data_IF_449650291991
#
_entry.id   IF_449650291991
#
_cell.length_a   1.000
_cell.length_b   1.000
_cell.length_c   1.000
_cell.angle_alpha   90.00
_cell.angle_beta   90.00
_cell.angle_gamma   90.00
#
_symmetry.space_group_name_H-M   'P 1'
#
loop_
_entity.id
_entity.type
_entity.pdbx_description
1 polymer ?
#
# COMPACT_ATOMS: atom_id res chain seq x y z
N UNK A 1 -32.74 1.92 -27.86
CA UNK A 1 -31.39 1.25 -27.46
C UNK A 1 -31.39 0.17 -26.40
N UNK A 2 -30.97 -0.59 -26.43
CA UNK A 2 -30.72 -1.90 -25.54
C UNK A 2 -29.82 -1.31 -24.09
N UNK A 3 -30.64 -1.99 -22.98
CA UNK A 3 -29.94 -1.36 -22.38
C UNK A 3 -28.76 -2.02 -22.23
N UNK A 4 -27.64 -1.17 -20.93
CA UNK A 4 -26.46 -1.40 -20.73
C UNK A 4 -26.47 -2.59 -19.78
N UNK A 5 -25.54 -3.55 -19.94
CA UNK A 5 -25.42 -4.65 -18.59
C UNK A 5 -24.41 -4.01 -17.59
N UNK A 6 -24.41 -4.44 -16.54
CA UNK A 6 -23.17 -4.11 -16.05
C UNK A 6 -21.73 -3.66 -16.40
N UNK A 7 -21.32 -5.04 -17.12
CA UNK A 7 -19.95 -5.11 -18.00
C UNK A 7 -19.73 -3.81 -18.86
N UNK A 8 -20.71 -3.35 -19.48
CA UNK A 8 -20.90 -1.76 -20.51
C UNK A 8 -20.71 -0.64 -19.86
N UNK A 9 -20.94 -0.92 -18.40
CA UNK A 9 -21.13 0.60 -17.68
C UNK A 9 -19.83 1.00 -17.34
N UNK A 10 -19.19 2.49 -16.95
CA UNK A 10 -18.75 2.90 -16.60
C UNK A 10 -19.10 3.09 -14.97
N UNK A 11 -18.72 2.82 -13.80
CA UNK A 11 -19.09 3.00 -13.14
C UNK A 11 -18.26 4.15 -12.01
N UNK A 12 -18.37 4.81 -10.95
CA UNK A 12 -17.61 5.35 -10.19
C UNK A 12 -17.49 4.50 -9.24
N UNK A 13 -16.01 5.05 -8.76
CA UNK A 13 -15.53 4.60 -7.36
C UNK A 13 -16.20 3.86 -6.55
N UNK A 14 -17.51 5.03 -5.78
CA UNK A 14 -18.32 4.44 -4.99
C UNK A 14 -19.61 3.41 -5.41
N UNK A 15 -19.60 3.08 -6.12
CA UNK A 15 -20.27 2.16 -7.10
C UNK A 15 -19.11 0.90 -6.90
N UNK A 16 -17.87 1.11 -7.67
CA UNK A 16 -17.07 0.04 -7.86
C UNK A 16 -16.80 -1.16 -6.14
N UNK A 17 -16.71 -0.13 -5.32
CA UNK A 17 -16.14 -0.81 -3.81
C UNK A 17 -17.44 -1.64 -3.24
N UNK A 18 -18.75 -1.03 -3.68
CA UNK A 18 -19.98 -2.26 -3.25
C UNK A 18 -20.01 -3.54 -3.97
N UNK A 19 -19.62 -3.42 -4.98
CA UNK A 19 -20.27 -3.99 -6.20
C UNK A 19 -19.17 -5.14 -7.08
N UNK A 20 -17.74 -4.87 -7.11
CA UNK A 20 -17.15 -5.78 -7.68
C UNK A 20 -16.75 -6.82 -7.40
N UNK A 21 -16.68 -7.84 -7.93
CA UNK A 21 -16.48 -9.42 -7.40
C UNK A 21 -18.03 -10.05 -7.21
N UNK A 22 -19.00 -8.81 -7.00
CA UNK A 22 -20.37 -9.12 -6.16
C UNK A 22 -21.57 -9.52 -6.81
N UNK A 23 -20.98 -9.06 -8.39
CA UNK A 23 -22.46 -8.41 -9.36
C UNK A 23 -23.31 -9.38 -9.24
N UNK A 24 -23.22 -10.71 -9.12
CA UNK A 24 -24.21 -11.48 -8.81
C UNK A 24 -24.21 -12.12 -7.48
N UNK A 25 -25.80 -12.78 -6.94
CA UNK A 25 -25.49 -13.50 -5.18
C UNK A 25 -24.61 -14.90 -5.65
N UNK A 26 -23.86 -14.99 -4.53
CA UNK A 26 -23.80 -16.67 -4.79
C UNK A 26 -24.07 -17.46 -5.18
N UNK A 27 -24.31 -18.65 -6.24
CA UNK A 27 -24.57 -19.14 -7.22
C UNK A 27 -25.32 -20.36 -7.03
N UNK A 28 -25.33 -21.12 -5.22
CA UNK A 28 -25.67 -21.80 -4.86
C UNK A 28 -26.34 -21.55 -3.45
N UNK A 29 -26.61 -20.40 -3.19
CA UNK A 29 -27.56 -20.02 -1.87
C UNK A 29 -28.39 -19.06 -2.08
N UNK A 30 -28.16 -18.18 -3.07
CA UNK A 30 -28.29 -16.92 -3.59
C UNK A 30 -28.09 -15.63 -2.65
N UNK A 31 -27.53 -15.98 -1.90
CA UNK A 31 -26.54 -14.79 -0.72
C UNK A 31 -26.32 -13.76 -1.58
N UNK A 32 -26.96 -12.79 -1.01
CA UNK A 32 -26.22 -11.42 -1.64
C UNK A 32 -25.25 -10.64 -0.87
N UNK A 33 -24.93 -10.90 0.18
CA UNK A 33 -23.60 -10.96 1.18
C UNK A 33 -22.28 -11.78 0.36
N UNK A 34 -21.39 -11.55 0.49
CA UNK A 34 -20.30 -12.67 -0.24
C UNK A 34 -19.78 -13.75 1.67
N UNK A 35 -20.09 -14.50 0.65
CA UNK A 35 -19.86 -15.87 1.63
C UNK A 35 -18.44 -15.63 1.71
N UNK A 36 -18.16 -16.34 3.39
CA UNK A 36 -16.65 -16.59 4.04
C UNK A 36 -16.47 -18.49 3.84
N UNK A 37 -15.97 -18.38 2.84
CA UNK A 37 -15.18 -19.67 2.35
C UNK A 37 -14.39 -20.28 3.55
N UNK A 38 -14.64 -20.67 4.50
CA UNK A 38 -13.49 -20.92 5.64
C UNK A 38 -12.84 -22.57 5.34
N UNK A 39 -12.71 -22.35 4.48
CA UNK A 39 -11.96 -24.21 4.13
C UNK A 39 -10.64 -24.42 3.44
N UNK A 40 -9.77 -24.95 4.10
CA UNK A 40 -8.30 -25.57 3.37
C UNK A 40 -8.48 -26.14 1.56
N UNK A 41 -9.15 -26.59 1.55
CA UNK A 41 -9.02 -27.64 0.12
C UNK A 41 -10.53 -27.84 -0.21
N UNK A 42 -10.63 -28.14 -1.63
CA UNK A 42 -11.95 -28.02 -2.38
C UNK A 42 -11.78 -29.64 -3.23
N UNK A 43 -12.92 -30.32 -2.81
CA UNK A 43 -13.42 -31.30 -3.71
C UNK A 43 -13.17 -31.67 -5.37
N UNK A 44 -12.55 -32.58 -5.69
CA UNK A 44 -12.87 -32.92 -7.38
C UNK A 44 -13.50 -33.84 -7.69
N UNK A 45 -14.46 -33.59 -8.50
CA UNK A 45 -15.54 -34.67 -9.18
C UNK A 45 -14.93 -36.05 -9.79
N UNK A 46 -13.52 -36.38 -10.13
CA UNK A 46 -13.05 -37.47 -10.26
C UNK A 46 -11.45 -37.65 -10.12
N UNK A 47 -10.54 -38.22 -10.82
CA UNK A 47 -9.43 -38.30 -10.95
C UNK A 47 -8.76 -37.67 -12.05
N UNK A 48 -9.67 -37.72 -13.17
CA UNK A 48 -8.97 -36.84 -14.81
C UNK A 48 -9.55 -35.04 -14.36
N UNK A 49 -10.73 -34.48 -13.39
CA UNK A 49 -11.17 -33.33 -13.05
C UNK A 49 -9.92 -32.99 -12.14
N UNK A 50 -9.51 -33.56 -11.51
CA UNK A 50 -8.04 -33.07 -10.23
C UNK A 50 -7.09 -33.02 -11.21
N UNK A 51 -6.71 -33.84 -12.06
CA UNK A 51 -5.60 -33.77 -13.03
C UNK A 51 -5.74 -32.89 -13.88
N UNK A 52 -7.29 -32.39 -14.78
CA UNK A 52 -7.01 -31.08 -15.12
C UNK A 52 -6.71 -29.65 -14.64
N UNK A 53 -7.22 -29.54 -13.06
CA UNK A 53 -6.94 -28.48 -12.22
C UNK A 53 -5.32 -28.04 -11.84
N UNK A 54 -4.75 -29.29 -11.64
CA UNK A 54 -3.04 -29.53 -11.24
C UNK A 54 -2.23 -29.02 -12.84
N UNK A 55 -3.34 -29.45 -13.84
CA UNK A 55 -2.44 -29.35 -15.06
C UNK A 55 -2.64 -28.06 -15.90
N UNK A 56 -3.93 -27.01 -15.02
CA UNK A 56 -4.25 -25.54 -15.22
C UNK A 56 -4.94 -25.84 -16.99
N UNK A 57 -5.51 -26.99 -16.99
CA UNK A 57 -6.48 -26.88 -17.96
C UNK A 57 -8.11 -26.48 -17.89
N UNK A 58 -8.30 -26.77 -16.29
CA UNK A 58 -9.46 -26.50 -15.90
C UNK A 58 -9.20 -25.53 -14.71
N UNK A 59 -10.12 -24.18 -15.14
CA UNK A 59 -9.64 -23.06 -13.95
C UNK A 59 -10.58 -23.51 -12.22
N UNK A 60 -10.08 -22.84 -11.24
CA UNK A 60 -10.80 -22.71 -9.95
C UNK A 60 -10.24 -23.79 -9.06
N UNK A 61 -10.83 -23.88 -7.57
CA UNK A 61 -9.89 -23.99 -6.46
C UNK A 61 -9.93 -25.17 -6.48
N UNK A 62 -8.60 -25.41 -5.63
CA UNK A 62 -7.60 -26.41 -5.79
C UNK A 62 -7.27 -26.67 -3.65
N UNK A 63 -7.18 -25.30 -3.10
CA UNK A 63 -6.19 -25.36 -1.96
C UNK A 63 -6.22 -24.36 -1.43
N UNK A 64 -6.74 -23.88 -0.13
CA UNK A 64 -7.08 -22.66 0.13
C UNK A 64 -5.34 -21.40 0.01
N UNK A 65 -4.63 -22.15 0.38
CA UNK A 65 -3.88 -21.09 0.50
C UNK A 65 -3.19 -20.62 -0.89
N UNK A 66 -3.57 -21.20 -2.21
CA UNK A 66 -3.56 -21.02 -3.20
C UNK A 66 -4.41 -20.01 -3.91
N UNK A 67 -5.92 -20.16 -3.68
CA UNK A 67 -7.06 -19.84 -4.06
C UNK A 67 -8.80 -19.81 -3.35
N UNK A 68 -8.98 -19.03 -2.84
CA UNK A 68 -10.59 -18.87 -2.20
C UNK A 68 -11.55 -17.88 -2.66
N UNK A 69 -12.67 -18.35 -2.64
CA UNK A 69 -13.87 -17.84 -3.23
C UNK A 69 -14.16 -16.65 -2.64
N UNK A 70 -13.67 -16.24 -1.58
CA UNK A 70 -13.80 -15.09 -0.22
C UNK A 70 -12.75 -13.99 -0.86
N UNK A 71 -11.33 -14.93 -1.12
CA UNK A 71 -10.36 -13.86 -0.77
C UNK A 71 -9.99 -13.16 -2.53
N UNK A 72 -10.81 -13.91 -3.42
CA UNK A 72 -11.30 -13.95 -5.15
C UNK A 72 -11.73 -12.37 -5.19
N UNK A 73 -12.61 -12.49 -4.59
CA UNK A 73 -13.75 -11.54 -4.66
C UNK A 73 -12.88 -9.62 -3.88
N UNK A 74 -12.12 -9.81 -3.00
CA UNK A 74 -11.16 -8.90 -2.23
C UNK A 74 -10.66 -8.40 -2.93
N UNK A 75 -9.95 -9.48 -3.87
CA UNK A 75 -8.90 -9.33 -4.85
C UNK A 75 -9.05 -8.76 -6.31
N UNK A 76 -9.98 -8.92 -6.76
CA UNK A 76 -11.13 -8.19 -8.49
C UNK A 76 -11.08 -7.23 -7.67
N UNK A 77 -12.29 -6.81 -6.32
CA UNK A 77 -12.26 -5.26 -5.91
C UNK A 77 -11.25 -4.46 -6.07
N UNK A 78 -9.94 -5.08 -5.19
CA UNK A 78 -8.97 -3.82 -5.37
C UNK A 78 -8.23 -3.44 -6.52
N UNK A 79 -8.43 -4.60 -7.32
CA UNK A 79 -7.76 -4.22 -8.63
C UNK A 79 -8.61 -3.50 -8.98
N UNK A 80 -10.01 -3.45 -9.35
CA UNK A 80 -10.37 -2.53 -10.27
C UNK A 80 -10.70 -1.89 -9.22
N UNK A 81 -10.51 -0.94 -8.01
CA UNK A 81 -10.28 0.23 -7.50
C UNK A 81 -9.29 1.27 -7.84
N UNK A 82 -7.95 0.22 -8.02
CA UNK A 82 -6.76 0.40 -8.45
C UNK A 82 -6.61 0.95 -9.47
N UNK A 83 -7.45 0.08 -10.69
CA UNK A 83 -7.40 0.29 -11.98
C UNK A 83 -6.22 -0.87 -12.35
N UNK A 84 -5.89 -1.77 -11.97
CA UNK A 84 -5.22 -3.22 -12.21
C UNK A 84 -6.07 -4.06 -13.21
N UNK A 85 -5.52 -5.05 -13.72
CA UNK A 85 -5.65 -6.38 -14.50
C UNK A 85 -6.15 -7.77 -13.69
N UNK A 86 -5.29 -7.21 -12.04
CA UNK A 86 -5.31 -8.18 -10.98
C UNK A 86 -4.89 -7.47 -10.12
N UNK A 87 -4.82 -8.69 -8.69
CA UNK A 87 -4.20 -8.89 -7.59
C UNK A 87 -4.03 -10.00 -7.09
N UNK A 88 -3.58 -9.84 -5.95
CA UNK A 88 -3.02 -10.66 -4.74
C UNK A 88 -3.09 -10.19 -3.56
N UNK A 89 -4.13 -11.10 -2.42
CA UNK A 89 -3.69 -10.91 -0.89
C UNK A 89 -3.31 -12.12 -0.38
N UNK A 90 -2.42 -11.32 0.17
CA UNK A 90 -1.47 -12.27 1.20
C UNK A 90 -1.40 -11.14 2.93
N UNK A 91 -1.02 -12.63 3.44
CA UNK A 91 -0.85 -12.11 4.93
C UNK A 91 -0.89 -10.81 6.08
N UNK A 92 0.13 -10.20 4.84
CA UNK A 92 0.46 -8.86 5.38
C UNK A 92 1.15 -7.88 4.47
N UNK A 93 0.77 -6.42 5.06
CA UNK A 93 1.78 -5.48 4.34
C UNK A 93 3.24 -6.02 3.61
N UNK A 94 4.09 -6.41 4.82
CA UNK A 94 5.05 -6.63 5.04
C UNK A 94 5.64 -7.93 3.66
N UNK A 95 4.73 -9.17 3.88
CA UNK A 95 4.24 -10.28 2.81
C UNK A 95 4.48 -9.55 1.49
N UNK A 96 3.45 -8.39 1.28
CA UNK A 96 3.15 -8.04 -0.11
C UNK A 96 4.52 -7.64 -0.57
N UNK A 97 4.98 -6.29 0.04
CA UNK A 97 6.30 -5.95 -0.41
C UNK A 97 7.59 -7.10 -0.49
N UNK A 98 7.42 -7.84 0.54
CA UNK A 98 8.71 -9.29 0.32
C UNK A 98 8.47 -10.13 -0.65
N UNK A 99 7.28 -9.92 -1.00
CA UNK A 99 7.11 -11.10 -2.29
C UNK A 99 6.94 -10.27 -3.88
N UNK A 100 6.72 -8.55 -3.82
CA UNK A 100 7.14 -7.83 -4.65
C UNK A 100 8.85 -8.05 -5.03
N UNK A 101 9.52 -7.94 -4.01
CA UNK A 101 11.11 -7.79 -4.74
C UNK A 101 11.28 -8.97 -4.97
N UNK A 102 11.33 -10.20 -3.84
CA UNK A 102 11.64 -11.53 -4.77
C UNK A 102 10.94 -12.16 -6.08
N UNK A 103 9.82 -11.44 -6.43
CA UNK A 103 9.23 -11.79 -7.82
C UNK A 103 10.23 -11.26 -8.73
N UNK A 104 10.56 -9.98 -8.34
CA UNK A 104 11.46 -9.16 -9.48
C UNK A 104 12.79 -9.41 -9.30
N UNK A 105 13.50 -10.03 -8.33
CA UNK A 105 15.14 -9.51 -8.03
C UNK A 105 15.74 -11.07 -7.09
N UNK A 106 16.75 -11.23 -7.87
CA UNK A 106 17.18 -12.72 -7.06
C UNK A 106 18.81 -12.28 -7.05
N UNK A 107 19.27 -13.27 -5.87
CA UNK A 107 20.90 -13.16 -5.77
C UNK A 107 21.52 -12.27 -6.61
N UNK A 108 22.38 -11.09 -6.76
CA UNK A 108 23.03 -10.29 -7.33
C UNK A 108 22.17 -9.12 -8.19
N UNK A 109 21.11 -9.42 -8.22
CA UNK A 109 20.25 -7.92 -8.66
C UNK A 109 19.44 -6.91 -7.71
N UNK A 110 19.49 -5.56 -7.54
CA UNK A 110 19.63 -4.65 -7.19
C UNK A 110 18.11 -3.68 -7.34
N UNK A 111 17.73 -2.76 -6.61
CA UNK A 111 16.91 -2.04 -5.86
C UNK A 111 17.13 -0.46 -5.48
N UNK A 112 16.63 -0.08 -6.33
CA UNK A 112 16.24 1.03 -6.44
C UNK A 112 15.07 2.29 -5.42
N UNK A 113 15.69 2.51 -4.31
CA UNK A 113 14.27 2.56 -3.53
C UNK A 113 14.23 3.93 -2.60
N UNK A 114 12.96 4.91 -2.68
CA UNK A 114 13.20 6.05 -1.92
C UNK A 114 13.50 5.96 -0.52
N UNK A 115 14.32 7.09 0.05
CA UNK A 115 14.33 6.81 1.30
C UNK A 115 13.48 7.28 2.54
N UNK A 116 12.38 7.88 1.91
CA UNK A 116 11.05 8.33 2.76
C UNK A 116 10.16 7.17 2.74
N UNK A 117 10.73 6.17 2.84
CA UNK A 117 9.90 4.73 3.20
C UNK A 117 9.25 4.29 4.69
N UNK A 118 8.21 3.53 4.69
CA UNK A 118 8.12 2.88 6.02
C UNK A 118 9.33 2.12 6.35
N UNK A 119 9.81 2.17 7.60
CA UNK A 119 10.69 1.65 8.13
C UNK A 119 11.11 0.13 8.02
N UNK A 120 9.65 -0.77 8.07
CA UNK A 120 10.00 -1.90 7.81
C UNK A 120 10.34 -2.64 6.31
N UNK A 121 10.03 -1.54 5.33
CA UNK A 121 10.39 -1.82 4.12
C UNK A 121 12.15 -1.42 4.22
N UNK A 122 12.39 -0.25 4.90
CA UNK A 122 13.95 0.23 4.70
C UNK A 122 14.54 -0.78 5.17
N UNK A 123 13.92 -1.42 6.74
CA UNK A 123 15.00 -2.48 6.94
C UNK A 123 15.24 -3.85 6.26
N UNK A 124 14.03 -4.55 5.31
CA UNK A 124 14.17 -5.51 4.39
C UNK A 124 14.94 -5.20 3.24
N UNK A 125 15.22 -4.17 3.12
CA UNK A 125 15.87 -3.67 1.72
C UNK A 125 17.23 -3.62 2.68
N UNK A 126 17.33 -2.67 3.25
CA UNK A 126 19.10 -2.14 3.63
C UNK A 126 19.49 -3.83 4.83
N UNK A 127 19.04 -4.92 5.32
CA UNK A 127 19.59 -5.69 5.74
C UNK A 127 18.95 -7.14 5.45
N UNK A 128 17.79 -7.51 5.65
CA UNK A 128 17.52 -8.73 4.93
C UNK A 128 17.18 -9.33 4.04
N UNK A 129 17.11 -8.38 2.57
CA UNK A 129 17.46 -8.66 1.57
C UNK A 129 19.15 -9.32 1.44
N UNK A 130 19.93 -8.33 1.65
CA UNK A 130 21.79 -8.27 1.21
C UNK A 130 22.12 -9.65 1.81
N UNK A 131 21.19 -10.47 2.81
CA UNK A 131 21.27 -12.01 2.96
C UNK A 131 21.27 -12.83 2.12
N UNK A 132 20.46 -12.60 1.64
CA UNK A 132 19.79 -13.60 0.49
C UNK A 132 19.91 -12.75 -0.89
N UNK A 133 21.65 -11.95 -1.18
CA UNK A 133 22.10 -11.71 -2.43
C UNK A 133 21.25 -10.39 -3.20
N UNK A 134 20.45 -9.59 -2.80
CA UNK A 134 20.24 -8.91 -3.54
C UNK A 134 20.21 -7.42 -2.59
N UNK A 135 20.99 -6.52 -3.29
CA UNK A 135 21.30 -5.27 -2.85
C UNK A 135 20.10 -4.18 -3.19
N UNK A 136 20.16 -2.64 -2.31
CA UNK A 136 19.24 -1.67 -2.72
C UNK A 136 20.15 -0.44 -2.32
N UNK A 137 19.60 0.78 -3.28
CA UNK A 137 20.31 1.86 -3.06
C UNK A 137 18.96 2.75 -2.39
N UNK A 138 19.30 3.33 -2.15
CA UNK A 138 17.94 4.92 -1.13
C UNK A 138 18.56 5.97 -1.72
N UNK A 139 17.91 6.44 -2.27
CA UNK A 139 17.71 7.83 -2.89
C UNK A 139 16.87 8.87 -2.47
N UNK A 140 17.19 10.46 -2.47
CA UNK A 140 16.18 11.30 -2.11
C UNK A 140 14.93 11.14 -3.68
N UNK A 141 14.01 11.26 -3.14
CA UNK A 141 12.77 11.03 -4.64
C UNK A 141 12.43 12.29 -4.97
N UNK A 142 13.00 13.68 -4.65
CA UNK A 142 12.91 14.88 -5.06
C UNK A 142 14.30 15.16 -5.79
N UNK A 143 15.07 14.51 -5.90
CA UNK A 143 16.58 14.35 -6.95
C UNK A 143 16.66 13.42 -7.75
N UNK A 144 16.07 13.54 -8.64
CA UNK A 144 15.82 12.91 -9.96
C UNK A 144 17.13 12.09 -10.76
N UNK A 145 18.20 13.26 -10.67
CA UNK A 145 19.42 13.17 -10.65
C UNK A 145 19.99 11.78 -10.28
N UNK A 146 19.74 12.04 -8.83
CA UNK A 146 20.28 10.28 -7.87
C UNK A 146 19.65 9.20 -8.47
N UNK A 147 18.24 9.73 -8.50
CA UNK A 147 17.60 8.04 -8.89
C UNK A 147 18.25 7.72 -10.09
N UNK A 148 18.35 8.42 -11.37
CA UNK A 148 18.98 8.13 -12.49
C UNK A 148 20.47 7.76 -12.06
N UNK A 149 21.47 8.40 -11.37
CA UNK A 149 22.81 7.81 -11.32
C UNK A 149 22.63 6.41 -10.23
N UNK A 150 21.76 6.36 -9.35
CA UNK A 150 21.70 5.04 -8.36
C UNK A 150 21.31 3.78 -9.42
N UNK A 151 20.82 3.66 -10.55
CA UNK A 151 20.49 2.75 -11.29
C UNK A 151 21.45 2.41 -12.08
N UNK A 152 21.51 0.82 -12.08
CA UNK A 152 22.55 -0.18 -12.43
C UNK A 152 22.07 -0.84 -13.47
N UNK A 153 22.75 -1.60 -14.35
CA UNK A 153 22.93 -2.59 -14.99
C UNK A 153 21.39 -4.09 -14.47
N UNK A 154 22.03 -3.95 -13.18
CA UNK A 154 21.44 -5.12 -12.55
C UNK A 154 19.95 -4.72 -11.65
N UNK A 155 19.93 -3.70 -12.12
CA UNK A 155 18.48 -2.75 -11.08
C UNK A 155 17.29 -3.37 -12.01
N UNK A 156 16.41 -3.99 -10.83
CA UNK A 156 15.01 -4.61 -11.04
C UNK A 156 14.02 -3.80 -10.96
N UNK A 157 13.82 -2.46 -10.14
CA UNK A 157 12.98 -1.95 -10.04
C UNK A 157 13.14 -0.68 -9.37
N UNK A 158 12.67 0.31 -9.42
CA UNK A 158 12.25 1.35 -8.28
C UNK A 158 11.12 1.37 -7.30
N UNK A 159 11.56 2.22 -6.20
CA UNK A 159 10.58 1.80 -5.23
C UNK A 159 10.24 3.51 -4.33
N UNK A 160 8.72 3.58 -4.16
CA UNK A 160 8.59 4.84 -3.87
C UNK A 160 7.13 4.63 -3.10
N UNK A 161 7.04 5.34 -2.39
CA UNK A 161 5.56 5.50 -1.50
C UNK A 161 4.61 6.74 -2.19
N UNK A 162 3.20 6.94 -2.03
CA UNK A 162 2.47 7.94 -2.78
C UNK A 162 2.77 8.81 -1.83
N UNK A 163 2.37 9.10 -0.53
CA UNK A 163 2.78 9.84 0.53
C UNK A 163 4.15 9.35 1.32
N UNK A 164 5.23 10.21 1.84
CA UNK A 164 6.33 9.70 2.55
C UNK A 164 5.83 9.63 4.26
N UNK A 165 6.72 8.43 4.52
CA UNK A 165 6.65 7.94 6.01
C UNK A 165 7.67 8.71 6.29
N UNK A 166 7.55 9.65 7.44
CA UNK A 166 6.05 10.11 8.33
C UNK A 166 5.95 11.31 8.03
N UNK A 167 6.02 12.38 6.97
CA UNK A 167 5.95 13.23 7.00
C UNK A 167 4.84 13.63 5.79
N UNK A 168 4.02 12.75 4.86
CA UNK A 168 3.41 12.86 4.22
C UNK A 168 4.04 13.69 2.91
N UNK A 169 5.06 13.31 2.93
CA UNK A 169 5.57 14.31 1.09
C UNK A 169 5.29 13.56 -0.19
N UNK A 170 4.71 14.26 -1.03
CA UNK A 170 4.22 13.67 -2.29
C UNK A 170 5.45 13.58 -3.15
N UNK A 171 4.91 12.66 -3.87
CA UNK A 171 6.23 12.19 -4.93
C UNK A 171 5.77 12.12 -6.28
N UNK A 172 6.20 12.49 -7.18
CA UNK A 172 5.88 12.55 -8.43
C UNK A 172 6.48 11.52 -9.30
N UNK A 173 5.38 11.29 -8.77
CA UNK A 173 5.04 9.31 -9.57
C UNK A 173 4.97 8.67 -11.08
N UNK A 174 4.52 10.10 -11.69
CA UNK A 174 4.74 9.92 -13.30
C UNK A 174 6.47 10.44 -13.71
N UNK A 175 6.87 10.83 -13.12
CA UNK A 175 8.61 11.79 -13.25
C UNK A 175 9.11 10.57 -13.14
N UNK A 176 9.20 9.60 -11.90
CA UNK A 176 9.65 8.45 -11.49
C UNK A 176 9.41 7.23 -12.27
N UNK A 177 8.27 7.18 -12.83
CA UNK A 177 7.76 5.82 -13.45
C UNK A 177 8.71 6.57 -14.99
N UNK A 178 8.66 7.55 -15.60
CA UNK A 178 9.41 7.72 -16.57
C UNK A 178 10.71 7.73 -16.77
N UNK A 179 11.50 7.64 -15.73
CA UNK A 179 12.67 7.28 -15.31
C UNK A 179 12.83 5.59 -15.74
N UNK A 180 12.05 5.02 -14.60
CA UNK A 180 12.13 3.73 -14.49
C UNK A 180 11.87 3.17 -15.92
N UNK A 181 11.35 3.23 -16.74
CA UNK A 181 10.46 2.88 -18.45
C UNK A 181 12.06 2.75 -19.10
N UNK A 182 12.01 4.04 -18.98
CA UNK A 182 13.56 4.28 -19.28
C UNK A 182 14.44 3.37 -19.66
N UNK A 183 14.81 2.97 -18.48
CA UNK A 183 15.66 2.13 -17.77
C UNK A 183 15.09 0.25 -18.20
N UNK A 184 13.91 0.42 -18.40
CA UNK A 184 12.97 -1.13 -18.60
C UNK A 184 12.69 -1.62 -17.31
N UNK A 185 12.57 -0.88 -16.62
CA UNK A 185 12.28 -1.48 -14.73
C UNK A 185 11.22 -1.16 -14.80
N UNK A 186 9.93 -1.86 -13.98
CA UNK A 186 9.09 -1.29 -13.51
C UNK A 186 9.04 -0.62 -12.09
N UNK A 187 8.01 0.39 -11.95
CA UNK A 187 7.86 0.79 -10.65
C UNK A 187 6.94 0.28 -9.69
N UNK A 188 7.56 0.37 -9.12
CA UNK A 188 6.57 -0.40 -7.63
C UNK A 188 6.20 0.88 -6.82
N UNK A 189 5.16 0.93 -6.53
CA UNK A 189 4.46 2.45 -5.35
C UNK A 189 3.38 1.50 -4.31
N UNK A 190 3.77 2.08 -3.14
CA UNK A 190 3.24 1.49 -1.87
C UNK A 190 2.21 2.81 -1.81
N UNK A 191 1.01 2.61 -1.84
CA UNK A 191 -0.24 3.25 -1.65
C UNK A 191 -1.14 3.03 -0.53
N UNK A 192 -0.20 2.93 0.62
CA UNK A 192 -0.92 2.33 1.76
C UNK A 192 -1.55 3.85 2.13
N UNK A 193 -1.11 4.67 2.51
CA UNK A 193 -1.33 5.97 2.74
C UNK A 193 -2.88 7.24 2.38
N UNK A 194 -2.29 6.83 0.79
CA UNK A 194 -3.56 7.07 0.05
C UNK A 194 -5.18 6.89 -0.40
N UNK A 195 -4.42 5.36 -0.42
CA UNK A 195 -5.47 4.54 -1.04
C UNK A 195 -5.98 4.48 -2.65
N UNK A 196 -6.63 3.83 -3.42
CA UNK A 196 -7.01 4.28 -4.02
C UNK A 196 -8.13 5.20 -4.94
N UNK A 197 -8.77 5.34 -3.77
CA UNK A 197 -9.85 6.59 -3.35
C UNK A 197 -8.84 8.09 -3.32
N UNK A 198 -8.10 8.45 -2.97
CA UNK A 198 -7.57 9.36 -3.24
C UNK A 198 -6.19 9.32 -4.43
N UNK A 199 -5.72 8.54 -5.21
CA UNK A 199 -4.74 8.99 -6.27
C UNK A 199 -4.64 6.92 -6.55
N UNK A 200 -4.78 7.03 -7.76
CA UNK A 200 -4.36 5.71 -8.02
C UNK A 200 -2.82 6.08 -9.51
N UNK A 201 -1.92 5.08 -8.73
CA UNK A 201 -0.52 4.96 -9.38
C UNK A 201 -0.33 4.96 -10.98
N UNK A 202 -1.48 3.70 -10.82
CA UNK A 202 -1.09 2.99 -11.95
C UNK A 202 -1.73 3.69 -13.25
N UNK A 203 -2.72 4.91 -12.67
CA UNK A 203 -3.00 6.07 -13.92
C UNK A 203 -1.57 7.32 -13.94
N UNK A 204 -0.71 7.11 -13.98
CA UNK A 204 0.46 7.72 -13.52
C UNK A 204 1.93 7.14 -13.51
N UNK A 205 1.72 5.91 -14.32
CA UNK A 205 2.72 4.78 -14.87
C UNK A 205 3.18 3.62 -13.63
N UNK A 206 2.94 3.65 -12.70
CA UNK A 206 2.86 2.82 -11.49
C UNK A 206 2.82 1.22 -12.14
N UNK A 207 3.63 0.65 -11.91
CA UNK A 207 3.47 -1.08 -12.87
C UNK A 207 2.54 -2.05 -11.93
N UNK A 208 3.12 -1.94 -10.62
CA UNK A 208 2.79 -2.35 -9.87
C UNK A 208 2.14 -1.72 -8.50
N UNK A 209 1.26 -1.78 -7.47
CA UNK A 209 1.30 -1.40 -6.15
C UNK A 209 0.76 -2.28 -5.39
N UNK A 210 1.13 -1.54 -4.28
CA UNK A 210 0.91 -2.24 -2.96
C UNK A 210 0.50 -1.98 -2.05
N UNK A 211 -0.30 -2.65 -1.08
CA UNK A 211 -0.90 -2.31 0.55
C UNK A 211 -0.42 -2.77 1.29
N UNK A 212 -0.40 -2.29 2.16
CA UNK A 212 -1.02 -3.18 4.04
C UNK A 212 -2.69 -2.76 4.03
N UNK A 213 -3.04 -3.55 3.56
CA UNK A 213 -4.66 -3.85 3.97
C UNK A 213 -5.09 -3.33 5.31
N UNK A 214 -4.07 -3.70 6.27
CA UNK A 214 -4.24 -3.36 8.09
C UNK A 214 -4.41 -2.10 7.95
N UNK A 215 -4.25 -1.13 7.15
CA UNK A 215 -4.44 0.29 7.42
C UNK A 215 -5.59 0.92 6.86
N UNK A 216 -6.30 1.78 6.00
CA UNK A 216 -6.67 2.31 5.50
C UNK A 216 -8.14 1.59 4.94
N UNK A 217 -7.93 0.32 4.42
CA UNK A 217 -8.53 -0.66 3.67
C UNK A 217 -9.37 -1.24 4.80
N UNK A 218 -8.55 -1.75 5.63
CA UNK A 218 -9.67 -2.61 7.25
C UNK A 218 -9.93 -1.43 7.68
N UNK A 219 -9.19 -0.15 8.55
CA UNK A 219 -9.81 0.93 8.90
C UNK A 219 -9.86 0.50 10.52
N UNK A 220 -9.73 -0.51 10.86
CA UNK A 220 -10.70 -0.58 12.15
C UNK A 220 -9.64 -1.13 13.34
N UNK A 221 -7.77 -1.40 12.81
CA UNK A 221 -7.11 -2.05 13.77
C UNK A 221 -7.27 -3.42 14.15
N UNK A 222 -8.05 -4.32 13.48
CA UNK A 222 -8.92 -5.37 13.67
C UNK A 222 -8.37 -6.59 12.78
N UNK A 223 -7.42 -6.76 12.12
CA UNK A 223 -6.85 -7.70 11.30
C UNK A 223 -5.65 -7.40 10.37
N UNK A 224 -4.56 -8.22 10.03
CA UNK A 224 -3.42 -7.67 9.29
C UNK A 224 -3.80 -8.45 8.26
N UNK A 225 -3.24 -7.63 6.70
CA UNK A 225 -3.17 -8.48 5.33
C UNK A 225 -2.58 -7.55 4.60
N UNK A 226 -2.69 -7.55 3.50
CA UNK A 226 -2.00 -7.04 2.72
C UNK A 226 -2.28 -7.57 1.19
N UNK A 227 -1.96 -6.83 0.21
CA UNK A 227 -2.52 -6.74 -1.30
C UNK A 227 -1.06 -6.38 -2.44
N UNK A 228 -1.38 -7.00 -3.47
CA UNK A 228 -0.05 -6.70 -4.36
C UNK A 228 -1.35 -6.49 -5.78
N UNK A 229 -1.61 -5.36 -6.66
CA UNK A 229 -1.94 -4.94 -7.61
C UNK A 229 -1.04 -4.69 -9.01
N UNK A 230 -1.05 -5.88 -10.29
CA UNK A 230 -0.44 -5.69 -11.42
C UNK A 230 -1.21 -4.88 -12.04
N UNK A 231 -0.58 -3.64 -12.75
CA UNK A 231 -1.38 -3.03 -13.50
C UNK A 231 -1.43 -3.50 -14.79
N UNK A 232 -0.97 -4.45 -15.38
CA UNK A 232 -1.17 -5.20 -16.47
C UNK A 232 -0.36 -4.21 -17.46
N UNK A 233 0.39 -3.57 -17.74
CA UNK A 233 0.59 -2.59 -18.66
C UNK A 233 2.46 -2.91 -18.98
N UNK A 234 3.49 -3.17 -17.81
CA UNK A 234 4.65 -3.20 -17.78
C UNK A 234 5.03 -4.44 -19.07
N UNK A 235 6.06 -4.26 -19.92
CA UNK A 235 6.53 -5.33 -21.06
C UNK A 235 7.60 -5.97 -20.44
N UNK A 236 6.74 -7.26 -19.59
CA UNK A 236 8.14 -8.06 -19.09
C UNK A 236 8.90 -8.85 -20.36
N UNK A 237 8.32 -8.80 -21.83
CA UNK A 237 8.88 -9.48 -22.21
C UNK A 237 10.33 -8.64 -23.37
N UNK A 238 9.94 -7.40 -23.31
CA UNK A 238 10.65 -6.24 -24.21
C UNK A 238 11.75 -5.82 -23.36
N UNK A 239 11.28 -6.03 -21.83
CA UNK A 239 12.79 -5.13 -20.94
C UNK A 239 13.44 -6.58 -21.20
N UNK A 240 13.56 -7.28 -21.37
CA UNK A 240 14.71 -8.69 -20.98
C UNK A 240 15.38 -8.62 -19.91
N UNK A 241 14.83 -8.56 -19.07
CA UNK A 241 15.84 -8.31 -17.65
C UNK A 241 14.49 -9.11 -16.72
N UNK A 242 13.42 -9.78 -16.72
CA UNK A 242 12.75 -10.53 -15.46
C UNK A 242 12.47 -12.01 -16.29
N UNK A 243 13.86 -13.02 -16.89
CA UNK A 243 13.89 -14.30 -16.93
C UNK A 243 12.99 -15.43 -16.12
N UNK A 244 12.90 -14.78 -14.84
CA UNK A 244 11.55 -15.70 -13.73
C UNK A 244 10.28 -15.48 -14.44
N UNK A 245 9.96 -14.52 -14.89
CA UNK A 245 8.46 -14.01 -15.64
C UNK A 245 8.05 -14.87 -17.38
N UNK A 246 9.27 -14.72 -17.72
CA UNK A 246 9.52 -14.65 -19.59
C UNK A 246 10.12 -16.03 -20.02
N UNK A 247 10.91 -16.81 -19.04
CA UNK A 247 11.63 -18.32 -19.66
C UNK A 247 10.48 -19.43 -19.24
N UNK A 248 10.89 -20.74 -19.38
CA UNK A 248 10.05 -21.63 -19.28
C UNK A 248 10.37 -22.19 -18.04
N UNK A 249 9.64 -22.23 -16.65
CA UNK A 249 9.27 -22.31 -15.03
C UNK A 249 9.44 -23.70 -14.93
N UNK A 250 10.92 -24.77 -14.15
CA UNK A 250 10.76 -26.15 -14.20
C UNK A 250 10.16 -26.34 -13.09
N UNK A 251 9.21 -25.54 -12.14
CA UNK A 251 8.61 -26.05 -10.77
C UNK A 251 7.23 -25.88 -11.43
N UNK A 252 7.11 -25.53 -12.60
CA UNK A 252 5.58 -25.45 -12.96
C UNK A 252 5.43 -25.72 -14.59
N UNK A 253 5.50 -27.01 -14.85
CA UNK A 253 5.28 -27.78 -16.17
C UNK A 253 6.10 -26.84 -17.05
N UNK A 254 6.87 -26.14 -17.04
CA UNK A 254 7.56 -25.40 -18.23
C UNK A 254 6.92 -24.13 -18.76
N UNK A 255 6.07 -23.80 -17.90
CA UNK A 255 5.03 -22.75 -18.84
C UNK A 255 6.24 -21.24 -18.83
N UNK A 256 6.12 -20.27 -19.41
CA UNK A 256 6.24 -18.94 -19.03
C UNK A 256 5.34 -18.24 -18.88
N UNK A 257 5.42 -17.63 -17.45
CA UNK A 257 4.15 -16.81 -17.15
C UNK A 257 3.69 -15.57 -18.34
N UNK A 258 4.48 -14.85 -18.29
CA UNK A 258 4.47 -13.81 -19.72
C UNK A 258 4.03 -14.51 -20.97
N UNK A 259 3.65 -15.23 -21.04
CA UNK A 259 3.36 -16.12 -22.49
C UNK A 259 2.32 -16.73 -22.12
N UNK A 260 1.91 -17.17 -20.55
CA UNK A 260 0.79 -18.35 -20.62
C UNK A 260 -0.47 -17.16 -19.92
N UNK A 261 -0.07 -16.39 -18.75
CA UNK A 261 -1.20 -15.25 -18.87
C UNK A 261 -1.42 -14.22 -18.80
N UNK A 262 -0.30 -13.61 -19.45
CA UNK A 262 -0.34 -12.41 -20.23
C UNK A 262 -0.30 -11.16 -19.21
N UNK A 263 -1.10 -10.21 -19.18
CA UNK A 263 -0.97 -9.23 -18.59
C UNK A 263 -1.14 -9.10 -16.80
N UNK A 264 -1.69 -10.52 -16.13
CA UNK A 264 -1.89 -10.56 -15.03
C UNK A 264 0.07 -11.53 -14.61
N UNK A 265 0.72 -12.11 -15.55
CA UNK A 265 1.59 -12.34 -15.29
C UNK A 265 2.51 -12.13 -13.65
N UNK A 266 2.52 -11.65 -13.25
CA UNK A 266 3.32 -10.82 -11.95
C UNK A 266 2.74 -11.22 -10.94
N UNK A 267 1.21 -11.08 -10.94
CA UNK A 267 0.67 -11.65 -9.77
C UNK A 267 0.48 -13.22 -9.67
N UNK A 268 0.17 -13.55 -10.45
CA UNK A 268 -0.03 -15.31 -10.99
C UNK A 268 1.29 -16.20 -10.66
N UNK A 269 2.71 -15.64 -11.02
CA UNK A 269 3.78 -15.62 -10.60
C UNK A 269 3.95 -15.94 -9.16
N UNK A 270 3.56 -15.24 -8.51
CA UNK A 270 3.92 -14.73 -7.26
C UNK A 270 2.41 -16.20 -6.49
N UNK A 271 1.74 -16.19 -6.78
CA UNK A 271 0.08 -17.21 -6.15
C UNK A 271 1.05 -18.48 -6.54
N UNK A 272 1.05 -19.01 -7.94
CA UNK A 272 1.99 -20.15 -8.29
C UNK A 272 3.48 -20.75 -7.87
N UNK A 273 4.37 -19.74 -7.43
CA UNK A 273 5.47 -20.66 -6.57
C UNK A 273 5.84 -19.53 -4.98
N UNK A 274 6.12 -17.98 -5.24
CA UNK A 274 6.23 -18.19 -3.65
C UNK A 274 4.95 -17.99 -3.00
N UNK A 275 4.04 -17.74 -2.87
CA UNK A 275 2.54 -17.92 -2.12
C UNK A 275 2.88 -19.54 -1.84
N UNK A 276 2.89 -20.31 -3.31
CA UNK A 276 2.61 -21.81 -2.66
C UNK A 276 4.00 -21.96 -1.47
N UNK A 277 4.82 -21.89 -1.91
CA UNK A 277 6.25 -22.60 -1.18
C UNK A 277 6.31 -21.83 -0.27
N UNK A 278 5.77 -20.37 0.07
CA UNK A 278 6.66 -20.04 1.38
C UNK A 278 5.32 -19.57 1.78
N UNK A 279 4.28 -19.66 1.73
CA UNK A 279 3.32 -19.90 2.58
C UNK A 279 2.24 -18.68 3.25
N UNK A 280 2.31 -17.54 2.93
CA UNK A 280 2.13 -16.20 3.69
C UNK A 280 0.28 -15.49 3.15
N UNK A 281 0.06 -16.90 3.25
CA UNK A 281 -1.43 -16.69 2.83
C UNK A 281 -2.49 -15.75 2.98
N UNK A 282 -3.88 -15.44 2.75
CA UNK A 282 -4.78 -14.61 3.40
C UNK A 282 -5.18 -15.46 4.40
N UNK A 283 -6.40 -14.82 5.68
CA UNK A 283 -7.66 -16.12 5.88
C UNK A 283 -8.37 -15.09 5.41
N UNK A 284 -9.54 -16.13 4.90
CA UNK A 284 -10.94 -15.82 3.85
C UNK A 284 -12.19 -14.98 5.04
N UNK A 285 -11.70 -15.11 6.13
CA UNK A 285 -11.92 -14.29 7.23
C UNK A 285 -11.72 -13.01 7.15
N UNK A 286 -10.37 -12.82 6.74
CA UNK A 286 -9.60 -11.60 7.13
C UNK A 286 -10.21 -10.78 5.66
N UNK A 287 -9.98 -11.66 4.77
CA UNK A 287 -10.40 -11.17 3.19
C UNK A 287 -12.38 -10.45 3.38
N UNK A 288 -12.73 -11.13 4.53
CA UNK A 288 -13.98 -10.48 4.25
C UNK A 288 -14.18 -9.41 5.41
N UNK A 289 -13.36 -9.27 6.50
CA UNK A 289 -13.27 -8.34 7.09
C UNK A 289 -12.86 -6.86 6.14
N UNK A 290 -11.76 -7.31 5.07
CA UNK A 290 -11.56 -5.99 4.23
C UNK A 290 -12.51 -5.63 3.16
N UNK A 291 -13.29 -6.48 2.79
CA UNK A 291 -14.51 -6.39 1.95
C UNK A 291 -15.38 -5.40 2.88
N UNK A 292 -16.13 -5.46 3.72
CA UNK A 292 -16.58 -4.75 4.79
C UNK A 292 -15.51 -3.59 4.58
N UNK A 293 -14.56 -3.25 4.76
CA UNK A 293 -13.81 -2.09 5.09
C UNK A 293 -13.80 -1.23 3.33
N UNK A 294 -13.36 -1.78 2.96
CA UNK A 294 -13.52 -1.05 1.34
C UNK A 294 -14.98 -0.54 1.11
N UNK A 295 -16.15 -1.60 1.35
CA UNK A 295 -17.18 -0.93 0.89
C UNK A 295 -17.52 0.43 1.43
N UNK A 296 -16.86 1.15 2.54
CA UNK A 296 -16.98 2.03 3.37
C UNK A 296 -15.94 2.86 3.14
N UNK A 297 -14.83 2.31 2.01
CA UNK A 297 -13.70 3.43 2.35
C UNK A 297 -13.47 4.83 1.80
N UNK A 298 -14.89 5.17 0.55
CA UNK A 298 -14.46 6.27 0.79
C UNK A 298 -15.14 7.24 1.66
N UNK A 299 -16.29 7.06 1.87
CA UNK A 299 -16.75 7.59 3.28
C UNK A 299 -15.81 7.86 4.40
N UNK A 300 -14.82 7.04 4.85
CA UNK A 300 -14.14 7.19 5.76
C UNK A 300 -13.07 8.10 5.28
N UNK A 301 -12.34 7.21 4.70
CA UNK A 301 -11.22 8.95 3.53
C UNK A 301 -11.93 10.38 3.56
N UNK A 302 -12.95 10.64 2.88
CA UNK A 302 -13.09 11.92 3.08
C UNK A 302 -13.23 11.93 4.82
N UNK A 303 -13.53 11.67 5.34
CA UNK A 303 -13.67 12.07 6.89
C UNK A 303 -12.41 12.53 7.66
N UNK A 304 -11.41 11.34 7.43
CA UNK A 304 -9.79 11.06 7.66
C UNK A 304 -9.36 12.89 6.92
N UNK A 305 -9.31 13.04 5.98
CA UNK A 305 -8.92 14.24 5.26
C UNK A 305 -9.26 15.36 5.58
N UNK A 306 -10.81 15.35 5.67
CA UNK A 306 -11.52 16.63 6.24
C UNK A 306 -11.09 17.24 7.68
N UNK A 307 -11.07 16.24 8.72
CA UNK A 307 -10.92 16.19 9.63
C UNK A 307 -9.62 16.64 9.72
N UNK A 308 -8.56 16.16 8.84
CA UNK A 308 -7.02 16.14 8.83
C UNK A 308 -6.79 17.74 8.83
N UNK A 309 -7.45 18.28 7.63
CA UNK A 309 -7.40 19.48 7.56
C UNK A 309 -7.66 20.78 8.09
N UNK A 310 -8.47 20.39 9.24
CA UNK A 310 -9.09 21.39 10.03
C UNK A 310 -8.01 21.05 11.07
N UNK A 311 -7.52 19.88 11.58
CA UNK A 311 -6.03 19.97 12.25
C UNK A 311 -5.13 20.60 12.01
N UNK A 312 -4.40 20.28 10.85
CA UNK A 312 -3.58 21.35 9.92
C UNK A 312 -3.66 22.67 9.92
N UNK A 313 -5.05 22.91 10.35
CA UNK A 313 -5.19 24.88 9.96
C UNK A 313 -5.16 24.88 11.73
N UNK A 314 -5.40 24.25 12.35
CA UNK A 314 -5.38 24.37 14.11
C UNK A 314 -3.74 24.46 14.56
N UNK A 315 -2.99 23.67 14.33
CA UNK A 315 -2.10 23.16 14.58
C UNK A 315 -0.94 24.49 13.95
N UNK A 316 -1.24 24.74 12.35
CA UNK A 316 -0.34 26.16 11.70
C UNK A 316 -0.83 27.08 12.53
N UNK A 317 -1.84 27.58 12.97
CA UNK A 317 -1.76 28.61 13.89
C UNK A 317 -1.45 28.44 15.50
N UNK A 318 -0.76 27.58 15.35
CA UNK A 318 -0.61 27.17 17.35
C UNK A 318 0.57 28.03 17.67
N UNK A 319 0.68 28.53 18.81
CA UNK A 319 1.71 29.40 19.60
C UNK A 319 2.91 28.24 19.51
N UNK A 320 2.50 27.34 20.54
CA UNK A 320 3.72 25.94 20.68
C UNK A 320 3.95 25.25 19.60
N UNK A 321 3.50 25.18 18.46
CA UNK A 321 3.79 24.25 17.06
C UNK A 321 4.84 25.36 16.07
N UNK A 322 5.84 24.94 16.00
CA UNK A 322 6.93 24.98 15.05
C UNK A 322 6.78 25.14 13.77
N UNK A 323 6.28 23.57 13.60
CA UNK A 323 5.90 23.50 11.89
C UNK A 323 5.11 22.34 11.96
N UNK A 324 5.02 22.54 10.83
CA UNK A 324 3.54 21.32 10.09
C UNK A 324 3.96 21.05 8.89
N UNK A 325 4.21 19.63 9.20
CA UNK A 325 4.77 18.83 7.78
C UNK A 325 3.82 18.18 7.29
N UNK A 326 2.82 18.90 6.30
CA UNK A 326 1.70 18.41 5.86
C UNK A 326 1.66 19.02 3.94
N UNK A 327 1.82 18.35 3.17
CA UNK A 327 1.92 18.75 1.70
C UNK A 327 0.61 20.28 1.48
N UNK A 328 -0.56 20.36 2.38
CA UNK A 328 -1.36 21.13 2.01
C UNK A 328 -0.82 22.63 2.61
N UNK A 329 -0.12 22.92 3.19
CA UNK A 329 0.94 24.10 3.71
C UNK A 329 1.87 23.95 3.81
N UNK A 330 2.60 23.01 2.92
CA UNK A 330 4.19 23.33 2.78
C UNK A 330 4.70 24.57 2.19
N UNK A 331 5.47 24.98 2.16
CA UNK A 331 6.41 26.55 2.27
C UNK A 331 7.17 26.17 0.52
N UNK A 332 7.30 25.10 0.59
CA UNK A 332 7.71 24.07 -1.16
C UNK A 332 6.88 24.46 -2.06
N UNK A 333 7.08 25.42 -3.21
CA UNK A 333 6.15 25.13 -4.44
C UNK A 333 6.03 24.06 -5.13
N UNK A 334 7.03 23.05 -4.97
CA UNK A 334 7.17 21.91 -5.94
C UNK A 334 6.11 20.93 -5.28
N UNK A 335 5.97 20.54 -3.91
CA UNK A 335 5.28 20.24 -2.83
C UNK A 335 3.28 20.98 -3.25
N UNK A 336 3.62 21.43 -3.07
CA UNK A 336 2.07 22.28 -3.38
C UNK A 336 1.40 21.99 -4.94
N UNK A 337 2.31 22.24 -5.91
CA UNK A 337 1.74 21.56 -7.33
C UNK A 337 1.93 20.31 -7.23
N UNK A 338 2.32 19.51 -6.70
CA UNK A 338 2.21 18.22 -6.75
C UNK A 338 1.21 17.28 -6.03
N UNK A 339 0.68 18.28 -4.93
CA UNK A 339 -0.18 18.09 -3.86
C UNK A 339 -1.56 18.37 -4.59
N UNK A 340 -1.83 19.25 -5.63
CA UNK A 340 -2.42 19.87 -6.66
C UNK A 340 -2.57 19.06 -7.28
N UNK A 341 -1.84 18.58 -7.63
CA UNK A 341 -1.91 17.40 -8.96
C UNK A 341 -2.64 16.01 -8.86
N UNK A 342 -2.08 15.58 -7.43
CA UNK A 342 -2.27 13.83 -7.16
C UNK A 342 -3.42 14.02 -6.07
N UNK A 343 -3.75 14.80 -5.27
CA UNK A 343 -4.63 15.22 -4.52
C UNK A 343 -5.78 16.33 -4.50
N UNK A 344 -6.18 16.54 -5.92
CA UNK A 344 -7.35 17.40 -5.88
C UNK A 344 -8.55 17.57 -5.07
N UNK A 345 -8.57 16.33 -4.40
CA UNK A 345 -9.70 16.47 -2.74
C UNK A 345 -9.06 16.44 -1.56
N UNK A 346 -7.87 16.54 -1.50
CA UNK A 346 -6.79 16.36 -0.19
C UNK A 346 -6.30 15.11 0.13
N UNK A 347 -5.58 15.06 1.00
CA UNK A 347 -5.08 13.65 1.44
C UNK A 347 -4.27 14.26 2.41
N UNK A 348 -3.26 13.17 3.13
CA UNK A 348 -2.34 13.14 3.96
C UNK A 348 -2.83 13.32 5.27
N UNK A 349 -4.05 12.42 6.00
CA UNK A 349 -4.52 12.38 7.23
C UNK A 349 -3.33 11.71 8.14
N UNK A 350 -2.45 11.11 7.66
CA UNK A 350 -1.35 10.85 8.08
C UNK A 350 -0.50 11.82 8.31
N UNK A 351 0.28 12.53 9.14
CA UNK A 351 1.26 13.81 9.32
C UNK A 351 2.08 14.01 10.03
N UNK A 352 3.17 14.59 10.21
CA UNK A 352 3.98 14.98 11.70
C UNK A 352 3.50 16.47 11.81
N UNK A 353 4.24 16.74 12.78
CA UNK A 353 4.35 18.39 13.40
C UNK A 353 5.26 18.33 14.36
N UNK A 354 6.22 19.58 14.63
CA UNK A 354 7.14 19.87 15.34
C UNK A 354 6.69 20.75 16.47
N UNK A 355 6.40 20.60 17.78
CA UNK A 355 6.49 21.51 18.85
C UNK A 355 7.96 22.39 19.19
N UNK A 356 7.60 22.91 19.37
CA UNK A 356 8.25 24.74 20.04
C UNK A 356 9.12 23.62 21.34
N UNK A 357 9.88 23.10 21.77
CA UNK A 357 11.05 22.98 22.62
C UNK A 357 11.14 21.82 22.06
N UNK A 358 11.57 20.55 23.01
CA UNK A 358 12.64 19.42 22.69
C UNK A 358 11.48 18.59 23.39
N UNK A 359 12.23 16.78 22.99
CA UNK A 359 11.96 15.55 23.24
C UNK A 359 10.96 15.37 24.65
N UNK A 360 11.32 15.96 25.22
CA UNK A 360 10.59 15.91 26.68
C UNK A 360 9.48 16.51 26.79
N UNK A 361 9.52 17.96 26.03
CA UNK A 361 7.69 18.43 25.96
C UNK A 361 6.84 17.72 25.00
N UNK A 362 7.59 16.82 23.88
CA UNK A 362 6.78 16.33 22.70
C UNK A 362 6.64 15.19 23.44
N UNK A 363 7.03 14.32 24.37
CA UNK A 363 6.50 13.13 24.71
C UNK A 363 5.31 13.54 25.86
N UNK A 364 5.37 15.05 27.07
CA UNK A 364 4.76 15.23 28.00
C UNK A 364 3.02 16.04 26.89
N UNK A 365 3.33 16.54 26.01
CA UNK A 365 1.90 16.55 24.87
C UNK A 365 1.43 15.78 24.56
N UNK A 366 2.24 14.14 23.99
CA UNK A 366 1.72 12.80 23.74
C UNK A 366 0.93 12.20 24.92
N UNK A 367 1.06 12.55 26.35
CA UNK A 367 0.79 12.14 27.09
C UNK A 367 0.21 12.36 28.05
N UNK A 368 -0.45 13.64 27.84
CA UNK A 368 -1.29 14.66 28.49
C UNK A 368 -2.68 14.52 26.75
N UNK A 369 -2.88 13.56 26.16
CA UNK A 369 -3.85 13.26 24.92
C UNK A 369 -4.74 12.40 25.74
N UNK A 370 -6.51 12.36 26.00
CA UNK A 370 -6.85 11.50 26.27
C UNK A 370 -7.85 10.50 25.25
N UNK A 371 -7.98 11.50 24.06
CA UNK A 371 -9.04 11.26 22.84
C UNK A 371 -7.90 10.19 21.96
N UNK A 372 -6.23 10.74 21.81
CA UNK A 372 -5.53 9.97 21.23
C UNK A 372 -4.91 8.48 21.47
N UNK A 373 -4.83 7.61 20.74
CA UNK A 373 -4.07 6.33 21.14
C UNK A 373 -3.03 6.61 21.27
N UNK A 374 -2.05 6.36 22.16
CA UNK A 374 -0.71 6.23 21.96
C UNK A 374 -0.35 4.94 21.57
N UNK A 375 0.13 4.50 20.22
CA UNK A 375 0.15 3.35 19.63
C UNK A 375 1.15 3.05 18.23
N UNK A 376 1.98 2.13 17.83
CA UNK A 376 2.17 2.19 16.91
C UNK A 376 1.49 1.47 15.39
N UNK A 377 0.52 1.98 14.99
CA UNK A 377 0.05 1.69 13.94
C UNK A 377 -0.50 3.61 13.49
N UNK A 378 -1.61 3.56 12.41
CA UNK A 378 -1.73 4.41 11.84
C UNK A 378 -2.93 4.43 10.76
N UNK A 379 -3.83 5.01 10.36
CA UNK A 379 -5.27 4.56 9.19
C UNK A 379 -6.12 4.03 10.32
N UNK A 380 -6.57 4.42 11.31
CA UNK A 380 -7.84 3.90 12.07
C UNK A 380 -8.49 4.50 12.21
N UNK A 381 -9.90 4.38 12.14
CA UNK A 381 -10.92 5.08 12.33
C UNK A 381 -11.06 6.01 13.50
N UNK A 382 -9.90 5.59 14.48
CA UNK A 382 -9.89 6.53 15.81
C UNK A 382 -8.56 7.53 15.42
N UNK A 383 -8.11 8.23 15.92
CA UNK A 383 -7.51 8.90 16.22
C UNK A 383 -6.31 8.55 17.25
N UNK A 384 -4.96 8.32 16.37
CA UNK A 384 -3.49 7.90 16.79
C UNK A 384 -2.57 8.71 17.00
N UNK A 385 -1.52 8.89 18.08
CA UNK A 385 -0.42 9.63 17.99
C UNK A 385 0.51 8.76 18.36
N UNK A 386 1.99 9.04 18.47
CA UNK A 386 3.23 8.57 18.36
C UNK A 386 4.44 9.52 18.35
N UNK A 387 5.42 9.51 19.16
CA UNK A 387 6.58 10.03 18.70
C UNK A 387 7.70 9.12 18.06
N UNK A 388 8.22 9.84 16.98
CA UNK A 388 8.40 8.97 15.81
C UNK A 388 10.27 8.35 16.10
N UNK A 389 11.18 9.52 16.78
CA UNK A 389 12.15 9.72 17.02
C UNK A 389 12.68 8.43 18.35
N UNK A 390 11.46 8.10 19.09
CA UNK A 390 11.80 7.16 20.24
C UNK A 390 10.88 5.60 20.11
N UNK A 391 10.43 5.55 18.82
CA UNK A 391 9.78 4.86 18.47
C UNK A 391 9.90 3.82 17.37
N UNK A 392 8.95 4.31 16.30
CA UNK A 392 8.99 3.52 14.79
C UNK A 392 9.97 3.88 14.05
N UNK A 393 11.57 4.67 14.66
CA UNK A 393 12.89 4.95 13.79
C UNK A 393 13.44 5.43 14.70
N UNK A 394 13.29 4.73 16.26
CA UNK A 394 14.32 4.23 17.07
C UNK A 394 15.55 3.84 16.28
N UNK A 395 15.42 2.76 15.69
CA UNK A 395 16.49 1.88 15.16
C UNK A 395 17.75 2.88 14.25
N UNK A 396 17.32 3.98 13.82
CA UNK A 396 17.89 4.75 13.15
C UNK A 396 18.67 5.58 13.96
N UNK A 397 19.96 6.30 14.00
CA UNK A 397 20.90 6.62 14.26
C UNK A 397 20.71 8.69 13.78
N UNK A 398 21.16 9.21 15.01
CA UNK A 398 20.57 11.01 14.99
C UNK A 398 20.97 11.44 13.18
N UNK A 399 21.45 10.93 12.57
CA UNK A 399 21.64 11.62 11.15
C UNK A 399 21.03 10.91 10.26
N UNK A 400 20.41 9.22 10.35
CA UNK A 400 19.59 9.00 9.47
C UNK A 400 18.14 9.48 9.82
N UNK A 401 17.62 9.76 11.19
CA UNK A 401 16.27 10.31 11.39
C UNK A 401 16.09 11.90 10.62
N UNK A 402 17.65 12.55 10.60
CA UNK A 402 17.67 14.24 10.32
C UNK A 402 17.23 13.75 8.73
N UNK A 403 17.93 12.86 8.31
CA UNK A 403 18.03 12.40 6.41
C UNK A 403 16.20 12.37 6.43
N UNK A 404 15.49 11.51 6.90
CA UNK A 404 14.16 11.33 7.24
C UNK A 404 13.16 12.22 7.67
N UNK A 405 13.35 13.95 7.79
CA UNK A 405 13.10 14.73 8.71
C UNK A 405 12.37 14.59 10.01
N UNK A 406 13.49 13.87 10.74
CA UNK A 406 12.41 13.28 11.43
C UNK A 406 13.58 14.17 13.17
N UNK A 407 12.98 15.11 13.95
CA UNK A 407 13.90 15.75 14.89
C UNK A 407 13.01 15.09 15.93
N UNK A 408 13.96 15.42 17.48
CA UNK A 408 13.47 15.16 18.92
C UNK A 408 11.95 15.39 19.19
N UNK A 409 11.47 16.81 18.79
CA UNK A 409 10.64 16.94 19.29
C UNK A 409 8.91 17.29 17.65
N UNK A 410 9.49 15.85 16.74
CA UNK A 410 8.68 15.32 16.13
C UNK A 410 7.47 14.75 16.60
N UNK A 411 5.86 14.85 16.53
CA UNK A 411 4.80 14.15 17.03
C UNK A 411 4.14 13.55 15.52
N UNK A 412 3.86 11.88 15.31
CA UNK A 412 3.37 11.86 14.29
C UNK A 412 1.87 12.09 14.92
N UNK A 413 0.37 12.35 14.07
CA UNK A 413 -0.32 11.84 14.17
C UNK A 413 -1.26 11.72 13.48
N UNK A 414 -2.22 10.00 13.05
CA UNK A 414 -3.15 9.97 12.42
C UNK A 414 -4.36 10.15 12.99
N UNK A 415 -5.09 11.11 12.15
CA UNK A 415 -6.34 11.30 12.59
C UNK A 415 -7.62 10.90 11.54
N UNK A 416 -8.73 10.36 12.75
CA UNK A 416 -9.09 9.87 13.02
C UNK A 416 -10.44 10.46 12.47
N UNK A 417 -11.83 9.42 12.25
CA UNK A 417 -13.51 10.04 11.76
C UNK A 417 -13.93 10.41 12.86
N UNK A 418 -13.52 10.52 13.92
CA UNK A 418 -14.46 11.51 15.16
C UNK A 418 -15.21 13.00 15.07
N UNK A 419 -15.50 13.34 16.19
CA UNK A 419 -16.06 14.76 15.30
C UNK A 419 -14.88 15.45 15.73
N UNK A 420 -14.66 16.49 14.85
CA UNK A 420 -13.35 17.39 14.50
C UNK A 420 -13.56 18.41 16.07
N UNK A 421 -14.72 18.58 16.68
CA UNK A 421 -14.25 20.04 17.73
C UNK A 421 -13.80 18.79 18.94
N UNK A 422 -13.99 17.61 19.23
CA UNK A 422 -13.28 16.60 19.98
C UNK A 422 -12.46 16.70 19.71
N UNK A 423 -11.40 16.40 18.64
CA UNK A 423 -10.27 16.23 18.43
C UNK A 423 -9.56 17.30 18.43
N UNK A 424 -10.30 18.56 18.36
CA UNK A 424 -9.56 19.92 18.59
C UNK A 424 -9.32 20.31 19.86
N UNK A 425 -10.29 19.84 20.79
CA UNK A 425 -10.65 20.31 22.28
C UNK A 425 -9.35 19.71 22.87
N UNK A 426 -9.01 17.93 22.41
CA UNK A 426 -8.45 16.92 23.01
C UNK A 426 -6.99 17.71 22.81
N UNK A 427 -6.49 18.29 21.75
CA UNK A 427 -5.73 18.69 21.00
C UNK A 427 -5.06 19.94 21.82
N UNK A 428 -6.24 20.91 22.20
CA UNK A 428 -5.85 22.33 22.86
C UNK A 428 -5.62 21.99 24.70
N UNK A 429 -6.33 20.88 25.32
CA UNK A 429 -6.12 20.87 26.02
C UNK A 429 -4.76 19.97 26.92
N UNK A 430 -4.30 19.11 25.71
CA UNK A 430 -2.78 18.64 25.82
C UNK A 430 -1.68 19.66 25.61
N UNK A 431 -2.44 21.05 24.81
CA UNK A 431 -1.09 22.04 24.88
C UNK A 431 -1.06 23.32 26.27
N UNK A 432 -2.39 23.38 26.64
CA UNK A 432 -2.63 24.00 27.71
C UNK A 432 -2.10 23.70 29.03
N UNK A 433 -1.78 22.15 28.85
CA UNK A 433 -1.37 21.28 30.44
C UNK A 433 0.21 21.49 29.97
N UNK A 434 0.90 22.03 29.26
CA UNK A 434 2.73 22.12 28.89
C UNK A 434 2.73 23.13 30.09
N UNK A 435 2.42 24.10 30.16
CA UNK A 435 2.41 25.61 30.69
C UNK A 435 2.99 25.62 31.91
#
# INVERSE_FOLDING_TARGET
MSKKTYAERNFKFETLQLHVGQEQPDPVTDARAVPIYQSSSFVFKNSDHAAARFGLSDAGNIYGRLTNPTEDVFEQRIAKLEGGVAALAVASGAAAISYTFQNLAHAGDHIVAAKNIYGGTYNLLAHTLPEYGITASFVDPFNYQEIEDAIQENTKAIHIETLGNPNSEVVDIEKIANIAHAHKIPLVVDNTFATPYLVRPIEYGADIVVHSATKFIGGHGTTIGGVIVDSGKFDWIGSGKFPSLTEPNPSYHGISFAKAVGPAAFVTRIRAILLRDTGATLSPFHAFIFLQGLETLSLRVERHVENALKVVDFLKNHPQVERVNHPSVSDNSEQQELYKKYFPNGGGSIFTFEIKGDDRKAKDFIDNLELFSLLANVADVKSLVIHPASTTHAELNAEEQADQGIKENTIRLSIGTENIDDIIEDLKEAFESLN
#
